data_IF_182308909271
#
_entry.id   IF_182308909271
#
_cell.length_a   1.000
_cell.length_b   1.000
_cell.length_c   1.000
_cell.angle_alpha   90.00
_cell.angle_beta   90.00
_cell.angle_gamma   90.00
#
_symmetry.space_group_name_H-M   'P 1'
#
loop_
_entity.id
_entity.type
_entity.pdbx_description
1 polymer ?
#
# COMPACT_ATOMS: atom_id res chain seq x y z
N UNK A 1 38.23 -3.99 -23.59
CA UNK A 1 37.28 -5.02 -23.01
C UNK A 1 36.18 -4.18 -21.87
N UNK A 2 35.11 -4.26 -21.87
CA UNK A 2 34.14 -3.24 -20.80
C UNK A 2 32.84 -4.16 -20.86
N UNK A 3 32.86 -4.61 -20.67
CA UNK A 3 31.16 -5.48 -20.38
C UNK A 3 30.84 -4.47 -19.18
N UNK A 4 29.62 -4.80 -19.58
CA UNK A 4 28.16 -4.39 -18.45
C UNK A 4 28.01 -2.82 -18.56
N UNK A 5 26.92 -3.11 -19.41
CA UNK A 5 25.70 -1.91 -19.08
C UNK A 5 24.69 -2.85 -20.26
N UNK A 6 24.27 -3.57 -20.11
CA UNK A 6 22.94 -4.34 -20.36
C UNK A 6 21.88 -3.83 -18.84
N UNK A 7 21.93 -2.32 -19.36
CA UNK A 7 21.08 -2.08 -17.75
C UNK A 7 19.74 -2.55 -18.39
N UNK A 8 19.07 -3.55 -17.73
CA UNK A 8 17.77 -4.03 -17.61
C UNK A 8 16.39 -2.97 -17.66
N UNK A 9 16.31 -2.40 -19.36
CA UNK A 9 15.22 -1.60 -19.54
C UNK A 9 14.13 -2.86 -19.25
N UNK A 10 13.42 -2.55 -18.04
CA UNK A 10 12.33 -3.55 -17.62
C UNK A 10 11.25 -2.82 -18.35
N UNK A 11 10.02 -3.72 -19.14
CA UNK A 11 9.03 -3.35 -20.25
C UNK A 11 8.63 -2.13 -19.55
N UNK A 12 8.09 -1.34 -21.20
CA UNK A 12 8.09 0.18 -20.95
C UNK A 12 6.86 0.05 -20.21
N UNK A 13 6.46 0.72 -19.23
CA UNK A 13 5.64 0.93 -18.23
C UNK A 13 4.41 1.53 -18.90
N UNK A 14 3.06 0.91 -18.67
CA UNK A 14 2.02 1.30 -19.75
C UNK A 14 1.70 2.26 -18.82
N UNK A 15 1.88 4.07 -18.54
CA UNK A 15 1.65 5.01 -18.06
C UNK A 15 0.43 5.12 -18.29
N UNK A 16 -0.14 5.23 -19.42
CA UNK A 16 -1.59 5.59 -19.53
C UNK A 16 -2.72 4.20 -18.49
N UNK A 17 -2.25 2.95 -18.33
CA UNK A 17 -2.97 2.10 -17.51
C UNK A 17 -2.73 2.48 -15.98
N UNK A 18 -1.49 2.88 -15.89
CA UNK A 18 -0.93 3.22 -14.58
C UNK A 18 -1.54 4.25 -13.91
N UNK A 19 -1.71 5.21 -14.86
CA UNK A 19 -2.64 6.56 -14.25
C UNK A 19 -4.14 6.32 -14.31
N UNK A 20 -4.75 5.36 -14.85
CA UNK A 20 -6.25 5.00 -15.29
C UNK A 20 -6.54 4.58 -13.91
N UNK A 21 -5.20 3.23 -13.68
CA UNK A 21 -5.73 3.18 -12.16
C UNK A 21 -5.56 3.67 -10.89
N UNK A 22 -4.30 4.76 -10.83
CA UNK A 22 -4.35 5.48 -10.18
C UNK A 22 -5.57 6.74 -9.95
N UNK A 23 -6.02 7.24 -10.64
CA UNK A 23 -7.63 7.65 -10.57
C UNK A 23 -8.49 6.73 -9.98
N UNK A 24 -9.00 5.75 -10.19
CA UNK A 24 -9.93 4.67 -9.98
C UNK A 24 -9.44 4.47 -8.17
N UNK A 25 -7.97 4.46 -8.00
CA UNK A 25 -8.09 4.13 -6.65
C UNK A 25 -8.12 5.48 -6.30
N UNK A 26 -8.21 6.72 -6.33
CA UNK A 26 -8.43 8.12 -5.67
C UNK A 26 -9.55 8.24 -5.79
N UNK A 27 -10.48 7.93 -6.52
CA UNK A 27 -12.06 7.62 -6.97
C UNK A 27 -12.17 6.69 -5.40
N UNK A 28 -11.87 5.49 -5.45
CA UNK A 28 -12.61 4.73 -4.61
C UNK A 28 -12.60 5.42 -3.07
N UNK A 29 -11.19 5.89 -2.82
CA UNK A 29 -10.59 6.08 -1.57
C UNK A 29 -11.44 7.77 -1.54
N UNK A 30 -11.89 8.50 -2.10
CA UNK A 30 -12.68 9.59 -1.66
C UNK A 30 -13.66 8.92 -1.05
N UNK A 31 -14.15 8.36 -2.30
CA UNK A 31 -15.62 7.57 -1.66
C UNK A 31 -15.79 6.77 -0.81
N UNK A 32 -14.80 6.38 -0.41
CA UNK A 32 -15.10 5.60 1.52
C UNK A 32 -14.04 6.32 2.56
N UNK A 33 -13.65 7.36 2.03
CA UNK A 33 -12.65 8.10 3.00
C UNK A 33 -13.08 9.29 3.33
N UNK A 34 -13.25 10.05 3.87
CA UNK A 34 -13.94 11.14 4.49
C UNK A 34 -12.63 12.19 4.30
N UNK A 35 -12.52 13.41 3.62
CA UNK A 35 -11.58 14.47 3.50
C UNK A 35 -10.33 13.52 2.44
N UNK A 36 -10.91 12.40 1.88
CA UNK A 36 -9.39 11.72 1.14
C UNK A 36 -9.40 12.47 0.49
N UNK A 37 -9.31 13.20 -0.18
CA UNK A 37 -8.35 14.17 -1.00
C UNK A 37 -6.96 14.84 -0.76
N UNK A 38 -7.09 14.96 0.64
CA UNK A 38 -6.12 15.15 1.60
C UNK A 38 -5.14 14.94 2.18
N UNK A 39 -5.42 13.39 1.32
CA UNK A 39 -4.67 12.14 1.24
C UNK A 39 -3.69 11.79 -0.37
N UNK A 40 -2.29 11.46 0.68
CA UNK A 40 -1.06 11.01 -0.63
C UNK A 40 -1.78 9.46 -0.52
N UNK A 41 -1.17 9.04 -1.82
CA UNK A 41 -2.10 7.47 -2.00
C UNK A 41 -0.83 6.18 -2.31
N UNK A 42 -0.95 5.12 -1.77
CA UNK A 42 -0.01 4.07 -2.64
C UNK A 42 -0.40 2.80 -2.27
N UNK A 43 -0.54 2.01 -3.74
CA UNK A 43 -1.04 0.84 -3.60
C UNK A 43 -0.18 -0.01 -2.85
N UNK A 44 -0.65 -1.13 -1.93
CA UNK A 44 -0.03 -2.07 -1.04
C UNK A 44 -0.84 -2.95 -0.90
N UNK A 45 -0.46 -4.19 -0.23
CA UNK A 45 -0.72 -5.89 0.11
C UNK A 45 -0.31 -5.89 1.54
N UNK A 46 -1.56 -6.90 2.27
CA UNK A 46 -1.07 -7.79 3.41
C UNK A 46 -1.52 -9.02 3.77
N UNK A 47 -0.09 -9.88 3.94
CA UNK A 47 -0.53 -11.03 4.15
C UNK A 47 -1.30 -11.63 5.27
N UNK A 48 -1.25 -11.00 6.41
CA UNK A 48 -2.58 -10.87 7.30
C UNK A 48 -4.01 -10.49 7.08
N UNK A 49 -4.62 -11.26 6.24
CA UNK A 49 -6.11 -11.22 5.68
C UNK A 49 -6.78 -11.67 7.06
N UNK A 50 -7.10 -12.02 7.91
CA UNK A 50 -7.40 -12.74 8.95
C UNK A 50 -8.78 -11.42 9.71
N UNK A 51 -8.20 -10.12 9.29
CA UNK A 51 -8.89 -8.95 10.01
C UNK A 51 -9.29 -8.28 8.46
N UNK A 52 -9.24 -8.87 7.40
CA UNK A 52 -9.94 -7.94 6.37
C UNK A 52 -10.61 -8.93 5.57
N UNK A 53 -12.13 -8.81 5.85
CA UNK A 53 -13.03 -9.60 5.15
C UNK A 53 -13.73 -9.21 3.91
N UNK A 54 -12.76 -8.73 3.13
CA UNK A 54 -12.73 -7.70 1.78
C UNK A 54 -11.44 -8.16 0.84
N UNK A 55 -11.40 -8.62 -0.48
CA UNK A 55 -10.32 -8.57 -1.30
C UNK A 55 -9.96 -9.78 -1.33
N UNK A 56 -10.38 -11.19 -1.09
CA UNK A 56 -9.13 -12.23 -1.32
C UNK A 56 -9.42 -13.02 -2.46
N UNK A 57 -7.87 -12.87 -2.78
CA UNK A 57 -7.82 -13.19 -4.41
C UNK A 57 -7.91 -14.79 -4.06
N UNK A 58 -8.99 -15.45 -5.05
CA UNK A 58 -9.49 -16.63 -5.31
C UNK A 58 -8.07 -18.05 -5.49
N UNK A 59 -7.47 -18.55 -5.59
CA UNK A 59 -6.59 -19.49 -5.82
C UNK A 59 -5.15 -19.10 -5.69
N UNK A 60 -4.90 -18.41 -4.78
CA UNK A 60 -3.34 -18.31 -4.28
C UNK A 60 -2.67 -19.10 -3.06
N UNK A 61 -2.42 -19.93 -2.92
CA UNK A 61 -1.35 -20.38 -1.76
C UNK A 61 -1.13 -19.53 -0.58
N UNK A 62 -0.97 -18.37 -1.12
CA UNK A 62 -0.95 -17.06 0.04
C UNK A 62 -2.02 -16.40 -0.21
N UNK A 63 -2.66 -16.03 1.44
CA UNK A 63 -3.99 -15.16 1.21
C UNK A 63 -3.24 -13.67 1.33
N UNK A 64 -3.28 -13.43 0.67
CA UNK A 64 -2.66 -11.58 0.38
C UNK A 64 -4.17 -10.76 -0.26
N UNK A 65 -4.23 -9.46 1.23
CA UNK A 65 -5.77 -8.63 0.61
C UNK A 65 -4.40 -7.64 0.29
N UNK A 66 -5.40 -6.70 -0.90
CA UNK A 66 -4.55 -5.71 -1.35
C UNK A 66 -5.21 -4.61 -0.50
N UNK A 67 -4.50 -3.62 -0.05
CA UNK A 67 -4.70 -2.44 -0.05
C UNK A 67 -4.72 -1.16 -0.81
N UNK A 68 -5.86 0.36 -0.49
CA UNK A 68 -5.34 1.47 -0.79
C UNK A 68 -4.73 1.90 0.15
N UNK A 69 -3.33 2.36 0.12
CA UNK A 69 -2.84 3.06 1.83
C UNK A 69 -3.12 4.89 1.93
N UNK A 70 -3.74 5.44 1.92
CA UNK A 70 -3.52 6.70 2.57
C UNK A 70 -2.76 7.06 2.95
N UNK A 71 -2.22 8.08 3.27
CA UNK A 71 -1.09 8.70 4.30
C UNK A 71 -2.01 10.44 4.59
N UNK A 72 -1.66 11.47 5.08
CA UNK A 72 -1.72 12.19 5.69
C UNK A 72 -0.96 12.59 6.47
N UNK A 73 0.43 13.62 5.73
CA UNK A 73 1.56 14.10 6.79
C UNK A 73 1.04 14.80 8.17
N UNK A 74 0.18 16.34 7.80
CA UNK A 74 -0.42 17.10 8.92
C UNK A 74 -0.90 16.25 10.41
N UNK A 75 -1.69 15.47 9.53
CA UNK A 75 -3.03 15.00 10.41
C UNK A 75 -1.97 13.58 11.35
N UNK A 76 -0.51 13.26 10.83
CA UNK A 76 0.10 12.22 10.88
C UNK A 76 -0.96 10.91 11.14
N UNK A 77 -1.55 10.66 10.40
CA UNK A 77 -2.53 9.51 10.10
C UNK A 77 -2.19 9.04 8.60
N UNK A 78 -2.57 7.17 8.94
CA UNK A 78 -2.53 6.22 7.82
C UNK A 78 -3.60 5.64 7.79
N UNK A 79 -4.27 5.81 6.75
CA UNK A 79 -5.77 4.55 6.81
C UNK A 79 -5.46 3.65 5.53
N UNK A 80 -5.87 2.80 5.92
CA UNK A 80 -5.52 1.29 4.93
C UNK A 80 -7.25 0.96 4.93
N UNK A 81 -7.25 1.25 2.97
CA UNK A 81 -8.46 1.11 2.91
C UNK A 81 -8.38 -0.45 1.84
N UNK A 82 -9.18 -1.80 2.27
CA UNK A 82 -8.89 -2.81 1.57
C UNK A 82 -9.76 -2.80 0.22
N UNK A 83 -9.23 -3.39 -0.88
CA UNK A 83 -9.72 -3.57 -2.19
C UNK A 83 -9.34 -4.86 -2.84
N UNK A 84 -10.17 -4.98 -4.08
CA UNK A 84 -9.83 -5.89 -4.62
C UNK A 84 -8.77 -5.74 -6.31
N UNK A 85 -8.25 -6.40 -6.72
CA UNK A 85 -7.31 -6.00 -7.51
C UNK A 85 -8.02 -5.12 -8.80
N UNK A 86 -8.69 -5.55 -9.23
CA UNK A 86 -9.96 -5.13 -10.34
C UNK A 86 -10.57 -3.41 -9.65
N UNK A 87 -10.04 -2.98 -8.72
CA UNK A 87 -10.55 -1.90 -8.04
C UNK A 87 -12.27 -1.60 -8.35
N UNK A 88 -13.11 -2.65 -8.37
CA UNK A 88 -14.52 -2.67 -8.39
C UNK A 88 -15.45 -2.35 -7.44
N UNK A 89 -14.18 -2.67 -5.59
CA UNK A 89 -15.02 -1.85 -4.67
C UNK A 89 -14.04 -1.97 -3.82
N UNK A 90 -14.56 -1.27 -2.54
CA UNK A 90 -13.43 -1.11 -1.35
C UNK A 90 -14.48 -1.68 0.18
N UNK A 91 -13.28 -2.39 1.04
CA UNK A 91 -13.80 -2.79 2.57
C UNK A 91 -14.14 -1.25 2.91
N UNK A 92 -14.02 -1.56 4.28
CA UNK A 92 -14.51 -0.40 5.67
C UNK A 92 -13.06 0.34 5.71
N UNK A 93 -12.49 1.31 5.60
CA UNK A 93 -11.18 1.48 5.78
C UNK A 93 -10.83 1.94 7.40
N UNK A 94 -9.72 1.77 7.70
CA UNK A 94 -9.49 1.47 8.87
C UNK A 94 -8.05 2.55 9.18
N UNK A 95 -8.66 3.62 10.11
CA UNK A 95 -7.49 4.26 10.32
C UNK A 95 -6.97 4.22 11.14
N UNK A 96 -5.19 4.69 11.43
CA UNK A 96 -4.36 4.84 12.03
C UNK A 96 -3.45 5.63 12.45
N UNK A 97 -4.19 6.29 13.62
CA UNK A 97 -3.57 7.58 13.99
C UNK A 97 -2.31 7.92 14.86
N UNK A 98 -0.92 8.25 14.46
CA UNK A 98 0.08 8.02 15.50
C UNK A 98 0.19 8.42 17.11
N UNK A 99 -0.87 8.99 17.38
CA UNK A 99 -1.19 9.78 18.81
C UNK A 99 -1.72 8.00 19.38
N UNK A 100 -2.33 7.20 19.09
CA UNK A 100 -3.49 5.95 18.89
C UNK A 100 -2.67 4.69 19.14
N UNK A 101 -1.48 4.76 17.97
CA UNK A 101 -0.81 3.15 18.10
C UNK A 101 -0.43 3.06 18.87
N UNK A 102 0.45 1.96 19.17
CA UNK A 102 1.16 1.22 20.39
C UNK A 102 2.86 1.44 19.90
N UNK A 103 3.10 1.59 18.57
CA UNK A 103 3.86 0.77 18.08
C UNK A 103 3.72 0.95 16.14
N UNK A 104 5.20 1.57 15.73
CA UNK A 104 5.11 1.30 14.32
C UNK A 104 6.40 1.38 14.04
N UNK A 105 7.01 0.74 12.97
CA UNK A 105 8.21 0.18 12.39
C UNK A 105 8.43 -0.21 10.92
N UNK A 106 9.35 0.14 10.16
CA UNK A 106 9.72 -0.52 9.10
C UNK A 106 10.69 -1.98 8.99
N UNK A 107 9.91 -2.95 8.56
CA UNK A 107 10.96 -4.26 8.87
C UNK A 107 11.57 -4.40 7.36
N UNK A 108 12.96 -4.22 7.04
CA UNK A 108 13.42 -4.70 6.03
C UNK A 108 13.80 -6.00 5.30
N UNK A 109 13.57 -7.10 6.76
CA UNK A 109 13.80 -8.42 6.33
C UNK A 109 13.21 -9.63 7.09
N UNK A 110 12.55 -10.57 6.87
CA UNK A 110 12.21 -11.41 5.18
C UNK A 110 11.85 -10.38 3.89
N UNK A 111 10.94 -9.61 4.44
CA UNK A 111 10.03 -8.87 3.64
C UNK A 111 10.19 -7.18 3.89
N UNK A 112 9.90 -6.12 2.81
CA UNK A 112 10.45 -5.02 3.51
C UNK A 112 8.76 -4.56 3.47
N UNK A 113 8.08 -4.32 4.68
CA UNK A 113 7.16 -4.30 5.54
C UNK A 113 6.96 -3.28 6.55
N UNK A 114 5.87 -1.96 6.17
CA UNK A 114 5.70 -1.21 7.22
C UNK A 114 4.34 -2.03 8.27
N UNK A 115 5.00 -1.81 9.84
CA UNK A 115 4.33 -2.77 10.59
C UNK A 115 3.71 -1.69 11.41
N UNK A 116 2.43 -1.57 11.44
CA UNK A 116 1.80 -0.82 12.99
C UNK A 116 1.26 -1.95 13.63
N UNK A 117 1.56 -1.89 14.90
CA UNK A 117 0.62 -2.23 16.12
C UNK A 117 -0.56 -1.09 16.52
N UNK A 118 -1.88 -1.05 16.30
CA UNK A 118 -2.55 -0.07 17.11
C UNK A 118 -2.59 -0.54 18.68
N UNK A 119 -2.66 -1.86 18.87
CA UNK A 119 -2.74 -2.21 20.00
C UNK A 119 -1.74 -3.12 20.66
N UNK A 120 -2.01 -4.18 21.45
CA UNK A 120 -0.80 -4.90 21.99
C UNK A 120 -1.29 -6.63 21.26
N UNK A 121 -2.57 -6.89 20.91
CA UNK A 121 -3.28 -8.12 20.43
C UNK A 121 -3.20 -7.93 18.92
N UNK A 122 -2.92 -6.73 18.20
CA UNK A 122 -2.97 -6.88 17.05
C UNK A 122 -1.78 -5.89 16.15
N UNK A 123 -1.41 -6.24 14.61
CA UNK A 123 -0.82 -5.35 13.77
C UNK A 123 -1.44 -5.39 12.50
N UNK A 124 -1.12 -4.48 11.79
CA UNK A 124 -1.44 -4.98 9.92
C UNK A 124 -0.06 -4.61 9.79
N UNK A 125 0.45 -5.19 8.70
CA UNK A 125 1.65 -5.32 7.89
C UNK A 125 1.49 -4.85 6.18
N UNK A 126 1.94 -3.61 6.01
CA UNK A 126 1.97 -3.28 4.65
C UNK A 126 2.98 -3.16 3.93
N UNK A 127 2.78 -4.22 2.71
CA UNK A 127 4.27 -4.28 2.18
C UNK A 127 3.51 -3.26 1.02
N UNK A 128 4.65 -2.57 0.41
CA UNK A 128 4.87 -2.07 -0.93
C UNK A 128 5.09 -2.73 -1.79
N UNK A 129 4.39 -2.94 -2.85
CA UNK A 129 4.33 -3.80 -4.40
C UNK A 129 5.68 -3.21 -5.19
N UNK A 130 6.65 -4.03 -5.02
CA UNK A 130 8.02 -3.43 -5.84
C UNK A 130 8.34 -3.46 -7.15
N UNK A 131 7.21 -4.61 -7.72
CA UNK A 131 7.30 -5.50 -8.90
C UNK A 131 5.59 -5.69 -9.80
N UNK A 132 5.40 -5.49 -11.39
CA UNK A 132 4.65 -5.56 -11.73
C UNK A 132 4.12 -6.89 -12.92
N UNK A 133 4.64 -8.03 -11.84
CA UNK A 133 4.40 -9.14 -12.92
C UNK A 133 3.54 -10.11 -12.96
N UNK A 134 2.44 -9.30 -11.78
CA UNK A 134 1.34 -10.49 -11.94
C UNK A 134 0.62 -9.59 -11.53
N UNK A 135 -0.17 -8.66 -13.06
CA UNK A 135 -2.00 -7.81 -13.20
C UNK A 135 -2.88 -8.58 -12.42
N UNK A 136 -3.08 -9.86 -12.71
CA UNK A 136 -3.95 -10.51 -12.01
C UNK A 136 -4.16 -10.72 -10.85
N UNK A 137 -2.92 -10.51 -9.88
CA UNK A 137 -2.60 -10.49 -8.05
C UNK A 137 -2.80 -8.96 -7.45
N UNK A 138 -2.05 -8.40 -8.53
CA UNK A 138 -2.23 -6.34 -7.76
C UNK A 138 -2.55 -5.89 -9.10
N UNK A 139 -2.77 -4.15 -8.61
CA UNK A 139 -3.17 -3.21 -9.13
C UNK A 139 -1.80 -2.56 -10.11
N UNK A 140 -1.84 -2.78 -11.21
CA UNK A 140 -0.58 -1.83 -12.48
C UNK A 140 -0.75 -0.93 -11.81
N UNK A 141 0.46 0.03 -11.10
CA UNK A 141 0.41 1.25 -10.54
C UNK A 141 1.95 1.53 -10.81
N UNK A 142 2.54 2.37 -10.92
CA UNK A 142 3.99 2.95 -11.14
C UNK A 142 3.86 3.87 -10.06
N UNK A 143 4.98 3.55 -9.13
CA UNK A 143 4.19 4.61 -7.67
C UNK A 143 5.90 4.80 -6.83
N UNK A 144 6.86 4.49 -7.82
CA UNK A 144 8.69 4.51 -7.11
C UNK A 144 8.19 6.05 -5.92
N UNK A 145 7.98 7.38 -7.05
CA UNK A 145 7.95 8.68 -6.19
C UNK A 145 7.18 8.43 -4.69
N UNK A 146 6.16 7.73 -4.51
CA UNK A 146 4.77 7.85 -4.22
C UNK A 146 5.00 6.78 -2.92
N UNK A 147 5.81 5.69 -3.39
CA UNK A 147 6.35 4.88 -1.98
C UNK A 147 8.26 5.37 -1.54
N UNK A 148 8.73 6.67 -2.37
CA UNK A 148 9.97 6.89 -1.51
C UNK A 148 9.07 8.26 -0.42
N UNK A 149 8.01 8.84 -0.95
CA UNK A 149 7.62 10.12 0.20
C UNK A 149 6.80 9.21 1.10
N UNK A 150 5.60 7.87 1.05
CA UNK A 150 5.02 7.07 2.20
C UNK A 150 6.46 6.80 2.68
N UNK A 151 7.61 6.20 2.61
CA UNK A 151 8.81 5.61 3.32
C UNK A 151 9.33 6.81 4.26
N UNK A 152 9.62 8.30 3.97
CA UNK A 152 9.93 9.13 4.39
C UNK A 152 9.05 9.31 5.59
N UNK A 153 7.82 9.74 5.15
CA UNK A 153 6.33 10.35 6.18
C UNK A 153 6.80 9.27 7.12
N UNK A 154 6.67 7.43 6.92
CA UNK A 154 6.32 6.85 7.53
C UNK A 154 7.66 6.59 9.17
N UNK A 155 9.28 7.07 8.13
CA UNK A 155 9.82 7.05 9.09
C UNK A 155 10.33 8.09 9.86
N UNK A 156 10.00 9.21 9.41
CA UNK A 156 10.34 10.35 10.05
C UNK A 156 9.57 10.97 10.65
N UNK A 157 7.88 10.57 10.59
CA UNK A 157 6.90 11.53 11.35
C UNK A 157 5.78 10.35 12.15
N UNK A 158 5.72 9.02 11.21
CA UNK A 158 4.63 7.57 11.55
C UNK A 158 5.53 6.85 12.94
N UNK A 159 6.85 6.59 12.44
CA UNK A 159 7.33 5.43 13.29
C UNK A 159 7.38 5.84 14.53
N UNK A 160 7.02 4.74 15.30
CA UNK A 160 6.78 4.96 16.99
C UNK A 160 7.52 3.89 17.77
N UNK A 161 8.86 3.73 18.54
CA UNK A 161 9.08 2.74 19.50
C UNK A 161 8.22 2.27 20.30
#
# INVERSE_FOLDING_TARGET
>A
MGFFSKLFKGPEIDMEKSNANAEKMRLLFNQAVENGADYQLIFAYTEDVSRFNYGFIHGSKTKVGNLIVGWNEANQTIVALPTVPALSGCGAPTYYRRSEILKAYRNKYPTDAFIIYPDRKSYIGINACDWLEDESLYVYVSQTEALAAFTDFFMNRFAKK
#
